data_IF_755586451382
#
_entry.id   IF_755586451382
#
_cell.length_a   1.000
_cell.length_b   1.000
_cell.length_c   1.000
_cell.angle_alpha   90.00
_cell.angle_beta   90.00
_cell.angle_gamma   90.00
#
_symmetry.space_group_name_H-M   'P 1'
#
loop_
_entity.id
_entity.type
_entity.pdbx_description
1 polymer ?
#
# COMPACT_ATOMS: atom_id res chain seq x y z
N UNK A 1 15.21 23.36 5.63
CA UNK A 1 14.05 23.55 6.67
C UNK A 1 14.16 23.33 8.06
N UNK A 2 14.56 23.81 8.87
CA UNK A 2 14.96 23.29 10.46
C UNK A 2 13.76 24.17 11.66
N UNK A 3 13.00 23.19 12.30
CA UNK A 3 12.11 23.95 13.21
C UNK A 3 12.63 24.61 14.35
N UNK A 4 14.18 23.84 14.47
CA UNK A 4 14.75 24.74 15.22
C UNK A 4 16.02 25.81 15.29
N UNK A 5 16.09 26.24 14.10
CA UNK A 5 16.96 27.08 13.79
C UNK A 5 16.29 28.06 12.63
N UNK A 6 14.94 27.84 12.24
CA UNK A 6 14.49 28.15 11.16
C UNK A 6 13.72 29.95 11.66
N UNK A 7 13.62 30.29 10.55
CA UNK A 7 12.77 31.52 10.20
C UNK A 7 12.27 31.79 8.87
N UNK A 8 10.63 31.52 8.91
CA UNK A 8 10.41 31.61 7.24
C UNK A 8 10.28 33.01 6.92
N UNK A 9 11.06 34.04 7.59
CA UNK A 9 11.64 35.18 6.69
C UNK A 9 12.83 34.82 5.92
N UNK A 10 13.53 33.91 6.42
CA UNK A 10 15.16 33.34 6.09
C UNK A 10 14.22 33.35 4.08
N UNK A 11 15.55 32.80 3.50
CA UNK A 11 15.54 32.75 2.19
C UNK A 11 15.52 31.33 2.13
N UNK A 12 15.96 30.08 3.14
CA UNK A 12 15.17 28.98 2.73
C UNK A 12 16.64 28.35 1.86
N UNK A 13 17.95 28.54 1.33
CA UNK A 13 18.54 28.33 0.59
C UNK A 13 19.93 28.16 0.90
N UNK A 14 19.55 28.03 1.99
CA UNK A 14 20.98 26.90 3.26
C UNK A 14 20.73 26.77 3.85
N UNK A 15 21.44 25.94 4.61
CA UNK A 15 21.19 25.82 6.52
C UNK A 15 21.71 26.86 7.08
N UNK A 16 21.88 27.80 6.74
CA UNK A 16 22.97 29.09 8.03
C UNK A 16 20.96 30.12 7.80
N UNK A 17 20.23 29.78 6.20
CA UNK A 17 18.92 30.91 6.67
C UNK A 17 17.74 29.83 6.34
N UNK A 18 17.88 28.54 6.97
CA UNK A 18 16.35 27.61 6.69
C UNK A 18 15.47 28.01 6.94
N UNK A 19 14.74 27.94 6.33
CA UNK A 19 12.95 28.60 7.03
C UNK A 19 12.76 27.14 7.99
N UNK A 20 11.95 28.16 9.16
CA UNK A 20 11.03 27.28 10.18
C UNK A 20 10.14 26.26 10.10
N UNK A 21 9.21 26.18 9.28
CA UNK A 21 7.78 25.68 8.70
C UNK A 21 7.48 25.11 7.32
N UNK A 22 7.16 24.01 7.40
CA UNK A 22 6.62 22.81 6.11
C UNK A 22 5.73 24.03 5.55
N UNK A 23 5.11 24.67 6.46
CA UNK A 23 3.85 25.87 5.65
C UNK A 23 4.43 26.86 4.90
N UNK A 24 5.34 27.32 5.15
CA UNK A 24 6.52 28.08 4.19
C UNK A 24 7.40 27.79 2.72
N UNK A 25 7.44 26.30 2.86
CA UNK A 25 7.21 24.81 1.60
C UNK A 25 6.40 24.95 0.77
N UNK A 26 5.06 24.85 1.35
CA UNK A 26 3.54 24.70 0.45
C UNK A 26 3.21 25.91 -0.08
N UNK A 27 3.86 27.09 -0.18
CA UNK A 27 3.45 28.33 -0.63
C UNK A 27 4.80 28.56 -1.75
N UNK A 28 6.09 27.79 -1.99
CA UNK A 28 7.24 27.94 -3.07
C UNK A 28 6.32 27.22 -4.04
N UNK A 29 7.02 27.63 -5.83
CA UNK A 29 6.80 27.36 -6.81
C UNK A 29 7.75 26.44 -7.28
N UNK A 30 8.09 25.02 -6.85
CA UNK A 30 8.97 24.07 -7.19
C UNK A 30 9.63 24.09 -8.89
N UNK A 31 10.79 24.03 -8.71
CA UNK A 31 10.94 23.41 -9.93
C UNK A 31 12.09 22.62 -10.48
N UNK A 32 12.13 22.15 -11.21
CA UNK A 32 12.70 20.71 -11.93
C UNK A 32 14.62 20.89 -10.90
N UNK A 33 14.65 19.94 -10.00
CA UNK A 33 15.97 19.66 -9.80
C UNK A 33 15.83 20.73 -8.21
N UNK A 34 14.87 21.19 -7.57
CA UNK A 34 14.75 21.76 -5.97
C UNK A 34 15.25 20.77 -5.12
N UNK A 35 15.57 20.73 -3.94
CA UNK A 35 15.97 20.34 -2.91
C UNK A 35 14.94 20.38 -1.56
N UNK A 36 14.27 20.02 -1.26
CA UNK A 36 13.37 20.23 0.11
C UNK A 36 14.28 19.43 1.01
N UNK A 37 15.26 20.13 1.74
CA UNK A 37 16.18 19.22 3.11
C UNK A 37 15.23 19.54 4.20
N UNK A 38 14.99 19.08 5.04
CA UNK A 38 14.34 18.95 6.44
C UNK A 38 16.05 18.44 7.44
N UNK A 39 16.09 19.41 8.40
CA UNK A 39 16.66 18.83 9.41
C UNK A 39 16.77 17.48 10.43
N UNK A 40 17.85 16.90 10.75
CA UNK A 40 17.52 15.60 11.34
C UNK A 40 17.03 15.94 12.86
N UNK A 41 16.89 15.44 13.66
CA UNK A 41 16.02 15.53 14.68
C UNK A 41 14.85 16.60 15.23
N UNK A 42 14.60 17.69 13.63
CA UNK A 42 13.27 18.07 13.66
C UNK A 42 11.89 17.54 13.98
N UNK A 43 10.98 18.10 14.58
CA UNK A 43 9.82 17.40 14.78
C UNK A 43 8.84 18.51 14.27
N UNK A 44 8.53 18.31 13.14
CA UNK A 44 6.99 19.41 12.52
C UNK A 44 5.55 19.11 13.18
N UNK A 45 4.87 19.51 14.02
CA UNK A 45 4.21 18.96 14.87
C UNK A 45 3.00 19.50 14.23
N UNK A 46 1.87 19.08 13.76
CA UNK A 46 0.27 19.76 12.94
C UNK A 46 0.63 20.23 11.63
N UNK A 47 1.96 19.96 10.75
CA UNK A 47 2.24 20.34 9.76
C UNK A 47 2.52 18.97 9.29
N UNK A 48 2.60 19.30 7.64
CA UNK A 48 2.29 18.17 6.13
C UNK A 48 2.75 19.41 5.37
N UNK A 49 3.10 17.98 4.14
CA UNK A 49 3.77 18.93 2.83
C UNK A 49 2.31 18.37 2.00
N UNK A 50 2.38 19.35 1.23
CA UNK A 50 1.42 19.65 -0.42
C UNK A 50 2.42 19.67 -1.37
N UNK A 51 3.00 18.81 -2.54
CA UNK A 51 3.52 19.15 -3.61
C UNK A 51 2.43 18.61 -4.68
N UNK A 52 2.35 20.07 -5.97
CA UNK A 52 1.75 20.22 -6.88
C UNK A 52 2.27 20.37 -8.10
N UNK A 53 4.24 20.36 -7.55
CA UNK A 53 4.88 20.67 -9.02
C UNK A 53 5.70 19.38 -9.24
N UNK A 54 6.44 19.26 -10.24
CA UNK A 54 7.21 18.34 -10.69
C UNK A 54 8.54 18.70 -10.94
N UNK A 55 9.35 17.64 -11.08
CA UNK A 55 10.80 17.66 -11.42
C UNK A 55 10.79 17.17 -13.05
N UNK A 56 11.95 16.61 -13.61
CA UNK A 56 12.11 16.22 -14.73
C UNK A 56 12.72 14.85 -14.52
N UNK A 57 13.04 13.64 -15.41
CA UNK A 57 13.69 12.38 -15.22
C UNK A 57 15.39 12.48 -14.86
N UNK A 58 15.97 13.96 -15.27
CA UNK A 58 17.08 14.03 -15.43
C UNK A 58 17.31 15.12 -14.03
N UNK A 59 16.54 15.80 -13.35
CA UNK A 59 16.53 16.76 -12.59
C UNK A 59 15.10 16.47 -12.01
N UNK A 60 14.92 15.25 -10.84
CA UNK A 60 13.98 15.30 -10.00
C UNK A 60 13.75 16.39 -8.77
N UNK A 61 12.78 16.40 -8.12
CA UNK A 61 12.39 17.33 -7.08
C UNK A 61 12.88 16.11 -6.03
N UNK A 62 13.95 16.46 -5.21
CA UNK A 62 13.78 15.81 -4.28
C UNK A 62 13.66 16.28 -2.65
N UNK A 63 12.63 15.61 -1.59
CA UNK A 63 12.61 15.84 -0.73
C UNK A 63 13.05 14.67 0.06
N UNK A 64 13.53 14.73 1.46
CA UNK A 64 14.66 14.05 2.37
C UNK A 64 14.97 15.09 3.87
N UNK A 65 16.15 14.61 4.11
CA UNK A 65 16.98 15.12 5.54
C UNK A 65 18.47 15.69 4.71
N UNK A 66 18.39 16.43 6.16
CA UNK A 66 19.90 16.20 6.28
C UNK A 66 20.59 16.63 7.35
N UNK A 67 21.82 16.73 8.11
CA UNK A 67 22.21 16.97 9.04
C UNK A 67 21.85 17.74 10.18
N UNK A 68 21.62 17.69 11.47
CA UNK A 68 22.03 18.69 12.13
C UNK A 68 23.43 18.30 12.95
N UNK A 69 24.07 19.34 12.52
CA UNK A 69 25.82 19.46 13.01
C UNK A 69 25.60 19.63 14.38
N UNK A 70 24.43 20.14 14.97
CA UNK A 70 24.52 20.59 16.50
C UNK A 70 24.76 19.14 17.37
N UNK A 71 24.35 18.34 16.62
CA UNK A 71 23.88 16.95 17.50
C UNK A 71 25.03 15.72 16.83
N UNK A 72 25.63 14.72 17.97
CA UNK A 72 25.80 13.56 17.52
C UNK A 72 25.06 12.44 17.21
N UNK A 73 23.95 12.28 17.56
CA UNK A 73 22.89 11.63 17.31
C UNK A 73 22.04 12.34 16.19
N UNK A 74 21.86 11.31 14.96
CA UNK A 74 21.08 11.82 13.64
C UNK A 74 19.62 11.26 13.28
N UNK A 75 18.64 11.86 13.98
CA UNK A 75 16.92 10.67 14.11
C UNK A 75 17.01 11.46 12.64
N UNK A 76 15.91 10.65 11.97
CA UNK A 76 15.17 11.17 10.63
C UNK A 76 14.08 12.64 11.19
N UNK A 77 14.19 13.28 10.39
CA UNK A 77 13.06 14.52 10.37
C UNK A 77 11.48 13.86 10.88
N UNK A 78 10.53 14.34 11.72
CA UNK A 78 9.29 13.65 11.93
C UNK A 78 8.23 14.90 11.42
N UNK A 79 8.03 14.93 10.39
CA UNK A 79 6.37 15.13 9.83
C UNK A 79 5.50 14.48 10.90
N UNK A 80 4.54 14.91 11.80
CA UNK A 80 3.53 14.79 12.78
C UNK A 80 2.42 15.58 11.80
N UNK A 81 1.69 15.34 11.24
CA UNK A 81 0.79 15.70 10.86
C UNK A 81 -0.82 16.13 11.29
N UNK A 82 -1.12 14.83 12.65
CA UNK A 82 -1.77 14.97 13.75
C UNK A 82 -3.45 15.56 13.49
N UNK A 83 -3.98 15.27 11.92
CA UNK A 83 -5.01 15.00 11.44
C UNK A 83 -5.05 16.34 10.63
N UNK A 84 -3.92 17.21 10.46
CA UNK A 84 -3.99 18.14 9.07
C UNK A 84 -3.43 17.67 8.01
N UNK A 85 -3.67 18.67 6.73
CA UNK A 85 -3.13 18.45 5.68
C UNK A 85 -3.95 18.04 5.41
N UNK A 86 -5.62 17.84 5.28
CA UNK A 86 -6.48 17.92 4.69
C UNK A 86 -6.75 18.35 3.23
N UNK A 87 -7.26 17.59 2.11
CA UNK A 87 -7.58 17.48 0.82
C UNK A 87 -9.02 16.71 0.53
N UNK A 88 -10.02 17.09 -0.35
CA UNK A 88 -11.24 16.07 -0.71
C UNK A 88 -10.63 15.54 -1.99
N UNK A 89 -10.95 14.13 -1.67
CA UNK A 89 -10.68 13.14 -2.80
C UNK A 89 -12.06 12.42 -3.20
N UNK A 90 -12.18 12.63 -4.50
CA UNK A 90 -13.23 12.32 -5.07
C UNK A 90 -12.83 11.67 -6.50
N UNK A 91 -13.47 10.28 -6.87
CA UNK A 91 -13.32 9.48 -7.88
C UNK A 91 -13.79 10.20 -9.15
N UNK A 92 -14.96 11.16 -9.19
CA UNK A 92 -15.42 11.13 -10.19
C UNK A 92 -16.79 10.64 -10.96
N UNK A 93 -17.05 9.26 -10.14
CA UNK A 93 -17.60 8.21 -10.92
C UNK A 93 -18.10 7.20 -9.37
N UNK A 94 -18.93 6.62 -9.99
CA UNK A 94 -19.26 4.90 -9.28
C UNK A 94 -17.81 4.61 -9.41
N UNK A 95 -17.37 3.20 -8.23
CA UNK A 95 -16.65 2.47 -8.27
C UNK A 95 -17.08 0.97 -8.34
N UNK A 96 -16.75 0.06 -8.21
CA UNK A 96 -17.17 -1.32 -8.43
C UNK A 96 -18.43 -1.30 -7.67
N UNK A 97 -18.82 -0.99 -6.78
CA UNK A 97 -20.16 -1.29 -5.66
C UNK A 97 -20.44 0.39 -5.57
N UNK A 98 -22.13 0.14 -5.39
CA UNK A 98 -22.68 1.50 -4.49
C UNK A 98 -22.31 1.59 -3.58
N UNK A 99 -22.07 0.89 -2.55
CA UNK A 99 -21.45 0.50 -1.31
C UNK A 99 -20.29 1.61 -0.66
N UNK A 100 -19.06 1.54 -1.89
CA UNK A 100 -18.15 1.94 -1.73
C UNK A 100 -17.78 3.56 -1.57
N UNK A 101 -17.40 3.82 -0.36
CA UNK A 101 -16.48 4.89 -0.72
C UNK A 101 -15.94 5.68 -1.62
N UNK A 102 -16.83 6.97 -2.53
CA UNK A 102 -16.20 7.06 -3.51
C UNK A 102 -15.25 8.66 -3.76
N UNK A 103 -15.86 9.58 -2.21
CA UNK A 103 -15.49 10.67 -2.11
C UNK A 103 -15.42 11.11 -0.95
N UNK A 104 -14.41 11.87 -0.34
CA UNK A 104 -14.53 12.64 0.90
C UNK A 104 -13.37 13.45 1.62
N UNK A 105 -12.99 13.77 2.93
CA UNK A 105 -11.86 14.39 2.82
C UNK A 105 -11.12 13.23 3.77
N UNK A 106 -9.75 13.85 3.09
CA UNK A 106 -8.61 13.08 3.54
C UNK A 106 -7.61 13.78 4.16
N UNK A 107 -6.99 12.97 5.24
CA UNK A 107 -5.68 13.83 6.16
C UNK A 107 -4.55 13.05 5.59
N UNK A 108 -3.58 13.80 4.81
CA UNK A 108 -2.62 13.22 4.28
C UNK A 108 -0.86 14.16 4.92
N UNK A 109 -0.10 13.05 5.84
CA UNK A 109 1.18 14.24 6.12
C UNK A 109 2.18 14.59 4.94
N UNK A 110 2.21 13.44 3.93
CA UNK A 110 2.27 14.56 2.37
C UNK A 110 1.58 13.61 1.47
N UNK A 111 1.44 15.18 0.90
CA UNK A 111 0.50 14.76 -0.45
C UNK A 111 1.51 15.21 -1.88
N UNK A 112 1.54 14.60 -2.41
CA UNK A 112 1.97 14.51 -4.04
C UNK A 112 0.33 14.34 -5.07
N UNK A 113 0.18 15.67 -5.39
CA UNK A 113 -0.75 16.03 -6.07
C UNK A 113 -0.85 16.44 -7.68
N UNK A 114 -0.58 15.51 -8.74
CA UNK A 114 -0.60 15.53 -9.95
C UNK A 114 1.28 15.82 -10.12
N UNK A 115 1.58 15.59 -8.82
CA UNK A 115 2.97 15.85 -9.39
C UNK A 115 3.73 14.13 -10.10
N UNK A 116 5.28 14.42 -10.90
CA UNK A 116 6.37 13.25 -11.22
C UNK A 116 7.47 13.97 -11.13
N UNK A 117 8.15 12.89 -11.36
CA UNK A 117 10.11 12.86 -11.00
C UNK A 117 10.25 13.82 -9.50
N UNK A 118 9.35 12.62 -8.38
CA UNK A 118 9.50 13.22 -7.01
C UNK A 118 10.25 12.22 -6.58
N UNK A 119 11.65 12.62 -5.64
CA UNK A 119 11.36 11.23 -4.60
C UNK A 119 11.24 11.87 -3.46
N UNK A 120 10.94 11.15 -2.26
CA UNK A 120 10.34 11.61 -0.88
C UNK A 120 11.81 10.30 -0.22
N UNK A 121 11.89 10.57 0.71
CA UNK A 121 13.36 9.90 1.44
C UNK A 121 13.84 10.51 2.60
N UNK A 122 14.00 9.20 3.31
CA UNK A 122 14.59 9.62 4.49
C UNK A 122 13.69 10.37 5.64
N UNK A 123 12.39 10.03 5.76
CA UNK A 123 11.42 10.53 6.66
C UNK A 123 10.78 9.95 7.71
N UNK A 124 10.64 10.64 8.89
CA UNK A 124 9.74 10.21 9.49
C UNK A 124 8.48 10.86 9.75
N UNK A 125 7.11 10.02 9.12
CA UNK A 125 5.63 10.05 9.36
C UNK A 125 4.66 10.01 9.73
N UNK A 126 4.02 10.59 10.58
CA UNK A 126 3.04 9.92 11.83
C UNK A 126 1.80 11.12 11.22
N UNK A 127 0.40 10.16 11.61
CA UNK A 127 -0.52 11.31 11.08
C UNK A 127 -1.84 10.77 12.16
N UNK A 128 -1.55 11.25 12.99
CA UNK A 128 -2.45 10.93 14.91
C UNK A 128 -3.65 11.47 14.52
N UNK A 129 -4.79 11.51 15.16
CA UNK A 129 -5.91 12.70 15.68
C UNK A 129 -5.98 12.04 17.56
N UNK A 130 -6.37 12.89 18.07
CA UNK A 130 -6.50 13.06 19.24
C UNK A 130 -7.71 12.01 19.61
N UNK A 131 -8.53 11.40 18.57
CA UNK A 131 -9.60 10.55 18.48
C UNK A 131 -9.05 9.21 18.62
N UNK A 132 -8.05 8.93 18.99
CA UNK A 132 -7.60 7.49 19.39
C UNK A 132 -8.06 7.12 20.60
N UNK A 133 -9.22 5.73 20.74
CA UNK A 133 -10.01 5.52 21.79
C UNK A 133 -9.37 3.79 21.94
N UNK A 134 -9.09 3.43 23.16
CA UNK A 134 -9.05 1.83 23.60
C UNK A 134 -7.85 1.40 22.88
N UNK A 135 -8.40 0.24 22.35
CA UNK A 135 -6.89 -1.43 21.74
C UNK A 135 -7.42 -1.00 20.23
N UNK A 136 -8.48 -0.64 20.15
CA UNK A 136 -8.73 -0.26 18.74
C UNK A 136 -7.93 1.47 17.74
N UNK A 137 -7.54 1.03 17.27
CA UNK A 137 -6.50 2.23 16.07
C UNK A 137 -7.41 2.92 15.57
N UNK A 138 -8.13 2.48 14.43
CA UNK A 138 -9.27 2.83 13.71
C UNK A 138 -10.48 2.91 14.35
N UNK A 139 -11.44 3.40 13.74
CA UNK A 139 -12.73 3.52 14.20
C UNK A 139 -13.49 3.88 12.84
N UNK A 140 -14.56 3.89 12.62
CA UNK A 140 -15.82 4.09 11.31
C UNK A 140 -16.21 5.59 11.26
N UNK A 141 -15.91 6.32 12.48
CA UNK A 141 -16.33 8.00 12.52
C UNK A 141 -14.87 8.53 12.44
N UNK A 142 -13.48 7.92 12.29
CA UNK A 142 -12.31 8.61 12.06
C UNK A 142 -12.30 9.48 10.74
N UNK A 143 -11.54 10.17 10.78
CA UNK A 143 -11.05 10.38 8.85
C UNK A 143 -10.20 10.16 8.09
N UNK A 144 -10.48 9.87 7.01
CA UNK A 144 -9.55 8.65 6.70
C UNK A 144 -7.76 9.27 6.37
N UNK A 145 -6.67 9.23 6.77
CA UNK A 145 -5.42 9.45 7.19
C UNK A 145 -4.69 8.98 6.47
N UNK A 146 -3.58 9.49 6.01
CA UNK A 146 -2.34 8.47 5.53
C UNK A 146 -0.65 9.42 5.73
N UNK A 147 0.13 8.57 5.93
CA UNK A 147 1.21 8.63 6.05
C UNK A 147 1.91 9.58 4.59
N UNK A 148 1.62 9.15 3.37
CA UNK A 148 1.97 9.42 2.13
C UNK A 148 0.68 8.91 0.94
N UNK A 149 0.08 10.25 0.63
CA UNK A 149 -1.17 10.00 -0.63
C UNK A 149 -0.44 10.69 -1.50
N UNK A 150 -0.55 9.71 -2.67
CA UNK A 150 -0.07 10.08 -3.93
C UNK A 150 -1.66 10.32 -5.21
N UNK A 151 -1.67 11.08 -5.54
CA UNK A 151 -2.85 11.55 -6.59
C UNK A 151 -2.69 12.32 -8.04
N UNK A 152 -2.95 11.18 -9.05
CA UNK A 152 -3.43 11.61 -10.37
C UNK A 152 -4.91 12.14 -10.79
N UNK A 153 -4.82 13.06 -11.24
CA UNK A 153 -6.16 13.55 -12.22
C UNK A 153 -6.14 14.39 -13.16
N UNK A 154 -5.62 15.48 -13.37
CA UNK A 154 -5.65 16.58 -14.79
C UNK A 154 -4.35 16.69 -15.52
N UNK A 155 -3.62 16.00 -14.87
CA UNK A 155 -2.18 15.90 -15.72
C UNK A 155 -1.92 14.67 -16.34
N UNK A 156 -2.66 13.87 -16.88
CA UNK A 156 -2.44 12.39 -17.10
C UNK A 156 -1.53 11.29 -16.50
N UNK A 157 -0.30 11.06 -17.26
CA UNK A 157 0.32 10.00 -16.46
C UNK A 157 1.46 10.98 -15.94
N UNK A 158 1.19 10.21 -14.23
CA UNK A 158 2.27 10.69 -13.66
C UNK A 158 3.26 9.37 -13.67
N UNK A 159 4.56 10.15 -13.51
CA UNK A 159 5.56 9.20 -13.55
C UNK A 159 7.03 9.67 -13.10
N UNK A 160 8.01 8.59 -12.18
CA UNK A 160 9.19 8.76 -11.76
C UNK A 160 9.13 8.94 -10.41
N UNK A 161 7.76 8.43 -9.84
CA UNK A 161 7.85 8.47 -8.38
C UNK A 161 8.16 7.90 -7.13
N UNK A 162 9.32 8.20 -6.77
CA UNK A 162 10.12 7.50 -5.89
C UNK A 162 9.79 7.89 -4.33
N UNK A 163 9.22 6.65 -3.26
CA UNK A 163 9.44 7.09 -1.98
C UNK A 163 10.18 5.80 -1.45
N UNK A 164 11.19 6.13 -0.71
CA UNK A 164 12.16 5.04 -0.53
C UNK A 164 12.69 5.18 1.28
N UNK A 165 13.31 4.84 2.04
CA UNK A 165 13.88 4.97 3.26
C UNK A 165 12.77 5.68 3.86
N UNK A 166 11.32 5.47 3.77
CA UNK A 166 10.70 6.44 4.94
C UNK A 166 9.87 5.34 6.48
N UNK A 167 10.35 5.79 7.46
CA UNK A 167 9.78 5.19 8.52
C UNK A 167 7.81 6.00 8.81
N UNK A 168 7.01 5.16 8.67
CA UNK A 168 5.98 5.78 8.58
C UNK A 168 4.89 5.03 9.50
N UNK A 169 4.47 5.31 10.91
CA UNK A 169 3.60 4.85 11.75
C UNK A 169 2.74 5.59 12.15
N UNK A 170 1.91 5.47 13.43
CA UNK A 170 0.94 6.02 13.76
C UNK A 170 0.02 6.60 13.11
N UNK A 171 -0.21 5.90 11.85
CA UNK A 171 -1.68 6.59 11.35
C UNK A 171 -2.96 6.28 11.66
N UNK A 172 -3.91 6.74 12.20
CA UNK A 172 -5.24 6.08 12.62
C UNK A 172 -6.49 6.88 11.77
N UNK A 173 -6.69 6.28 10.85
CA UNK A 173 -7.44 6.48 10.11
C UNK A 173 -9.03 5.87 10.30
N UNK A 174 -10.17 6.10 9.25
CA UNK A 174 -11.14 5.04 8.94
C UNK A 174 -11.02 4.01 8.04
N UNK A 175 -10.50 2.44 9.45
CA UNK A 175 -10.44 1.14 8.83
C UNK A 175 -11.54 0.77 7.34
N UNK A 176 -13.01 1.41 7.22
CA UNK A 176 -14.05 0.51 6.70
C UNK A 176 -13.74 1.36 5.39
N UNK A 177 -13.13 2.48 4.84
CA UNK A 177 -13.16 2.98 3.76
C UNK A 177 -12.13 2.65 3.20
N UNK A 178 -11.98 1.52 2.37
CA UNK A 178 -10.84 0.58 1.93
C UNK A 178 -10.97 1.43 0.25
N UNK A 179 -11.60 2.16 -0.48
CA UNK A 179 -11.70 2.91 -1.43
C UNK A 179 -10.80 4.60 -1.16
N UNK A 180 -10.65 4.30 -0.13
CA UNK A 180 -10.01 6.27 0.03
C UNK A 180 -8.61 5.95 1.11
N UNK A 181 -8.15 7.07 0.31
CA UNK A 181 -6.58 7.26 1.05
C UNK A 181 -6.84 7.36 2.31
N UNK A 182 -6.39 5.83 3.06
CA UNK A 182 -5.85 5.58 4.41
C UNK A 182 -5.47 4.22 4.39
N UNK A 183 -4.48 4.69 5.18
CA UNK A 183 -2.92 4.18 5.59
C UNK A 183 -1.81 4.70 5.59
N UNK A 184 -0.86 3.95 5.40
CA UNK A 184 0.67 4.43 5.77
C UNK A 184 0.92 4.81 4.21
N UNK A 185 0.92 4.36 2.97
CA UNK A 185 1.19 4.54 1.88
C UNK A 185 0.14 4.69 0.88
N UNK A 186 -0.72 5.16 0.16
CA UNK A 186 -2.06 5.03 -0.93
C UNK A 186 -1.68 6.04 -2.18
N UNK A 187 -1.79 4.92 -2.98
CA UNK A 187 -1.79 5.83 -4.52
C UNK A 187 -2.99 5.67 -5.09
N UNK A 188 -3.85 6.90 -5.74
CA UNK A 188 -4.87 6.73 -6.38
C UNK A 188 -4.89 7.60 -7.83
N UNK A 189 -5.79 7.05 -8.75
CA UNK A 189 -6.16 7.86 -9.73
C UNK A 189 -7.42 7.79 -9.87
N UNK A 190 -7.75 9.11 -9.67
CA UNK A 190 -8.89 9.94 -9.92
C UNK A 190 -9.25 10.54 -11.45
N UNK A 191 -10.61 10.47 -11.07
CA UNK A 191 -11.08 11.26 -12.97
C UNK A 191 -11.01 12.47 -13.51
N UNK A 192 -10.07 12.52 -14.57
CA UNK A 192 -9.73 14.03 -15.28
C UNK A 192 -10.77 14.69 -14.99
N UNK A 193 -10.97 16.44 -14.59
CA UNK A 193 -12.06 17.28 -14.52
C UNK A 193 -11.98 17.51 -15.72
N UNK A 194 -11.07 18.27 -16.43
CA UNK A 194 -11.20 18.38 -18.18
C UNK A 194 -10.89 17.28 -18.94
N UNK A 195 -12.01 17.62 -19.93
CA UNK A 195 -12.25 16.51 -21.18
C UNK A 195 -11.37 16.32 -21.89
N UNK A 196 -10.22 16.78 -22.42
CA UNK A 196 -9.11 16.46 -23.36
C UNK A 196 -8.04 16.31 -22.37
N UNK A 197 -7.79 15.47 -21.01
CA UNK A 197 -6.65 15.30 -20.76
C UNK A 197 -6.90 13.36 -20.88
N UNK A 198 -5.93 13.12 -20.71
CA UNK A 198 -5.32 11.92 -21.03
C UNK A 198 -5.48 10.61 -19.41
N UNK A 199 -5.97 9.77 -19.98
CA UNK A 199 -6.12 9.24 -18.44
C UNK A 199 -4.89 9.37 -17.07
N UNK A 200 -5.62 9.60 -16.23
CA UNK A 200 -5.01 10.04 -14.83
C UNK A 200 -4.35 8.33 -14.84
N UNK A 201 -3.23 7.67 -14.65
CA UNK A 201 -2.77 6.64 -14.20
C UNK A 201 -0.61 7.13 -13.69
N UNK A 202 -0.15 6.22 -13.07
CA UNK A 202 0.85 5.67 -12.79
C UNK A 202 2.06 5.06 -13.99
N UNK A 203 3.31 5.75 -13.96
CA UNK A 203 4.66 4.68 -14.20
C UNK A 203 5.72 5.03 -14.28
N UNK A 204 6.69 4.19 -13.99
CA UNK A 204 7.72 4.35 -13.35
C UNK A 204 7.80 4.38 -11.58
N UNK A 205 7.03 3.98 -11.14
CA UNK A 205 6.86 4.53 -9.23
C UNK A 205 7.60 2.65 -8.85
N UNK A 206 8.67 3.83 -7.73
CA UNK A 206 9.49 2.45 -7.09
C UNK A 206 9.11 2.86 -5.77
N UNK A 207 8.43 2.09 -4.72
CA UNK A 207 8.66 2.35 -3.15
C UNK A 207 9.22 1.13 -2.52
N UNK A 208 10.62 1.53 -1.95
CA UNK A 208 11.83 1.04 -1.50
C UNK A 208 12.36 1.04 -0.39
N UNK A 209 12.66 0.14 0.66
CA UNK A 209 13.14 0.30 1.96
C UNK A 209 12.56 0.85 2.94
N UNK A 210 10.85 1.07 2.61
CA UNK A 210 10.24 1.92 3.78
C UNK A 210 10.01 1.18 5.02
N UNK A 211 9.99 1.33 6.07
CA UNK A 211 9.31 0.78 7.55
C UNK A 211 8.11 1.25 7.82
N UNK A 212 7.06 0.64 7.63
CA UNK A 212 5.22 1.22 8.25
C UNK A 212 4.91 0.14 9.10
N UNK A 213 4.41 0.71 10.36
CA UNK A 213 3.84 0.22 11.46
C UNK A 213 2.58 1.16 12.07
N UNK A 214 1.51 0.47 12.47
CA UNK A 214 0.23 0.45 12.83
C UNK A 214 0.00 1.74 12.52
N UNK A 215 -0.62 1.70 11.08
CA UNK A 215 -1.92 2.16 9.98
C UNK A 215 -2.30 1.40 9.70
N UNK A 216 -3.82 2.34 9.62
CA UNK A 216 -5.58 2.14 9.40
C UNK A 216 -5.53 0.65 8.58
N UNK A 217 -5.76 1.21 6.91
CA UNK A 217 -6.27 0.03 6.74
C UNK A 217 -5.15 -0.19 5.65
N UNK A 218 -4.31 0.20 5.04
CA UNK A 218 -3.07 0.22 3.87
C UNK A 218 -1.90 0.24 4.60
N UNK A 219 -1.16 -0.93 4.55
CA UNK A 219 0.27 -0.25 4.83
C UNK A 219 0.94 0.20 3.71
N UNK A 220 0.91 -0.19 2.52
CA UNK A 220 1.55 0.14 1.06
C UNK A 220 0.87 -0.43 -0.11
N UNK A 221 -0.15 0.64 -0.63
CA UNK A 221 -0.67 0.12 -1.78
C UNK A 221 -0.96 1.13 -3.10
N UNK A 222 -0.54 0.33 -4.09
CA UNK A 222 -1.47 1.39 -5.51
C UNK A 222 -2.62 0.94 -5.42
N UNK A 223 -3.41 1.59 -5.41
CA UNK A 223 -5.27 1.28 -4.56
C UNK A 223 -5.59 1.81 -5.62
N UNK A 224 -6.88 2.40 -5.66
CA UNK A 224 -8.13 2.38 -6.81
C UNK A 224 -7.97 3.32 -7.84
N UNK A 225 -8.56 3.44 -9.20
CA UNK A 225 -8.42 4.10 -9.85
C UNK A 225 -10.05 3.99 -10.72
N UNK A 226 -10.18 5.93 -10.71
CA UNK A 226 -11.69 5.67 -11.53
C UNK A 226 -12.20 4.99 -13.06
N UNK A 227 -10.76 4.62 -13.07
CA UNK A 227 -11.11 3.89 -14.73
C UNK A 227 -11.02 2.18 -14.21
N UNK A 228 -11.89 1.81 -13.69
CA UNK A 228 -11.91 0.72 -12.72
C UNK A 228 -12.89 -0.25 -13.70
N UNK A 229 -13.55 -0.03 -14.18
CA UNK A 229 -14.62 -0.40 -15.44
C UNK A 229 -14.04 -1.04 -16.78
N UNK A 230 -12.56 -0.58 -16.94
CA UNK A 230 -11.82 -0.79 -18.10
C UNK A 230 -11.06 -1.89 -17.58
N UNK A 231 -11.09 -2.74 -16.79
CA UNK A 231 -10.51 -3.85 -16.38
C UNK A 231 -11.61 -4.92 -15.55
N UNK A 232 -13.09 -4.50 -16.37
CA UNK A 232 -13.79 -6.12 -15.85
C UNK A 232 -13.49 -7.50 -16.62
N UNK A 233 -13.96 -8.14 -15.99
CA UNK A 233 -13.96 -9.74 -16.68
C UNK A 233 -12.58 -10.56 -16.01
N UNK A 234 -11.78 -11.83 -16.94
CA UNK A 234 -11.07 -12.44 -16.71
C UNK A 234 -9.90 -12.22 -17.16
N UNK A 235 -10.24 -11.96 -18.82
CA UNK A 235 -9.24 -11.57 -19.73
C UNK A 235 -9.01 -10.04 -20.22
N UNK A 236 -7.82 -10.15 -19.39
CA UNK A 236 -7.70 -8.56 -18.88
C UNK A 236 -6.78 -8.36 -20.38
N UNK A 237 -7.51 -7.02 -21.18
CA UNK A 237 -6.70 -6.41 -22.22
C UNK A 237 -5.34 -5.85 -21.86
N UNK A 238 -4.37 -5.70 -22.48
CA UNK A 238 -3.37 -5.32 -22.44
C UNK A 238 -3.48 -3.44 -22.99
N UNK A 239 -4.16 -3.16 -24.10
CA UNK A 239 -4.51 -1.73 -24.57
C UNK A 239 -5.04 -0.90 -23.45
N UNK A 240 -6.13 -1.66 -22.63
CA UNK A 240 -6.86 -1.22 -21.43
C UNK A 240 -5.79 -0.99 -20.59
N UNK A 241 -4.40 -1.54 -20.44
CA UNK A 241 -3.20 -1.08 -18.90
C UNK A 241 -2.35 0.11 -20.01
N UNK A 242 -2.51 0.21 -21.28
CA UNK A 242 -1.46 0.93 -21.63
C UNK A 242 -2.07 2.41 -21.75
N UNK A 243 -3.56 2.05 -21.36
CA UNK A 243 -4.36 3.33 -21.90
C UNK A 243 -4.83 4.32 -20.43
N UNK A 244 -5.19 3.30 -19.63
CA UNK A 244 -6.03 3.48 -17.64
C UNK A 244 -5.17 2.92 -16.90
N UNK A 245 -4.13 1.46 -16.99
CA UNK A 245 -3.63 0.81 -16.10
C UNK A 245 -2.20 1.86 -15.79
N UNK A 246 -1.11 1.28 -14.79
CA UNK A 246 -0.10 1.48 -14.28
C UNK A 246 0.69 0.66 -15.29
N UNK A 247 1.93 1.37 -15.06
CA UNK A 247 2.96 0.65 -15.86
C UNK A 247 4.39 0.87 -14.49
N UNK A 248 5.12 -0.24 -14.64
CA UNK A 248 6.63 -0.13 -14.04
C UNK A 248 6.61 -0.01 -12.77
N UNK A 249 5.76 -0.72 -12.10
CA UNK A 249 5.53 -0.92 -10.42
C UNK A 249 6.45 -1.75 -9.91
N UNK A 250 6.90 -1.05 -8.87
CA UNK A 250 7.93 -1.71 -8.44
C UNK A 250 8.08 -1.22 -6.70
N UNK A 251 7.64 -2.39 -6.02
CA UNK A 251 7.59 -2.33 -4.45
C UNK A 251 8.35 -3.36 -4.05
N UNK A 252 9.90 -3.09 -3.16
CA UNK A 252 10.56 -3.53 -2.60
C UNK A 252 11.11 -3.57 -1.47
N UNK A 253 12.19 -4.48 -0.75
CA UNK A 253 12.77 -4.29 0.22
C UNK A 253 11.96 -3.48 1.66
N UNK A 254 10.40 -3.33 1.87
CA UNK A 254 9.59 -2.58 2.77
C UNK A 254 9.50 -3.59 3.82
N UNK A 255 9.19 -3.20 5.08
CA UNK A 255 8.91 -4.16 5.86
C UNK A 255 7.20 -3.35 6.94
N UNK A 256 6.51 -4.01 6.25
CA UNK A 256 4.88 -3.90 6.92
C UNK A 256 4.49 -4.66 8.09
N UNK A 257 4.58 -3.44 9.48
CA UNK A 257 3.73 -4.16 10.32
C UNK A 257 2.95 -3.69 10.92
N UNK A 258 1.76 -4.80 11.78
CA UNK A 258 0.37 -4.17 12.50
C UNK A 258 -0.22 -3.76 11.34
N UNK A 259 -0.42 -3.29 10.13
CA UNK A 259 -1.57 -2.97 9.30
C UNK A 259 -2.92 -3.26 9.77
N UNK A 260 -3.83 -2.10 10.05
CA UNK A 260 -5.38 -2.29 10.05
C UNK A 260 -6.17 -3.41 9.31
N UNK A 261 -6.10 -3.55 7.61
CA UNK A 261 -5.97 -4.21 6.88
C UNK A 261 -5.03 -4.80 5.91
N UNK A 262 -4.75 -4.81 4.93
CA UNK A 262 -3.89 -5.14 3.85
C UNK A 262 -2.85 -4.68 3.95
N UNK A 263 -1.78 -5.73 3.82
CA UNK A 263 0.02 -4.76 4.16
C UNK A 263 0.17 -4.20 2.47
N UNK A 264 0.66 -4.92 1.70
CA UNK A 264 0.72 -4.72 0.21
C UNK A 264 0.08 -5.22 -0.90
N UNK A 265 -0.14 -3.71 -1.47
CA UNK A 265 -1.42 -4.38 -2.23
C UNK A 265 -0.78 -3.72 -3.50
N UNK A 266 -1.14 -3.90 -5.07
CA UNK A 266 -0.99 -3.71 -6.04
C UNK A 266 -2.30 -3.98 -7.13
N UNK A 267 -2.69 -2.68 -7.69
CA UNK A 267 -4.05 -3.12 -8.83
C UNK A 267 -4.07 -2.31 -10.07
N UNK A 268 -4.76 -2.88 -10.45
CA UNK A 268 -4.81 -2.31 -11.88
C UNK A 268 -3.43 -1.78 -12.68
N UNK A 269 -1.91 -2.74 -12.48
CA UNK A 269 -1.01 -2.67 -13.11
C UNK A 269 -0.60 -3.97 -13.64
N UNK A 270 0.31 -3.27 -15.27
CA UNK A 270 0.85 -4.07 -16.08
C UNK A 270 1.94 -4.44 -15.69
N UNK A 271 2.29 -5.32 -14.96
CA UNK A 271 3.86 -6.44 -15.14
C UNK A 271 4.37 -5.58 -13.77
N UNK A 272 3.74 -5.36 -12.86
CA UNK A 272 4.08 -4.95 -11.31
C UNK A 272 5.56 -5.92 -10.66
N UNK A 273 5.79 -5.89 -10.13
CA UNK A 273 6.74 -6.25 -9.36
C UNK A 273 7.00 -6.54 -7.60
N UNK A 274 6.66 -7.39 -7.16
CA UNK A 274 6.72 -7.04 -6.02
C UNK A 274 7.47 -8.04 -5.26
N UNK A 275 8.82 -7.45 -4.35
CA UNK A 275 9.61 -8.40 -3.66
C UNK A 275 10.45 -7.88 -2.44
N UNK A 276 11.08 -9.03 -1.94
CA UNK A 276 12.03 -9.00 -0.75
C UNK A 276 11.08 -7.96 0.14
N UNK A 277 10.01 -8.25 0.63
CA UNK A 277 9.23 -7.66 1.64
C UNK A 277 8.84 -8.58 2.26
N UNK A 278 8.52 -7.89 3.56
CA UNK A 278 8.03 -8.91 4.63
C UNK A 278 6.45 -8.07 5.29
N UNK A 279 5.70 -8.60 5.45
CA UNK A 279 4.48 -8.41 5.99
C UNK A 279 4.39 -9.22 7.52
N UNK A 280 4.31 -8.52 8.66
CA UNK A 280 4.06 -8.74 9.98
C UNK A 280 2.61 -8.16 10.46
N UNK A 281 1.98 -9.87 10.48
CA UNK A 281 0.80 -9.30 11.58
C UNK A 281 -0.45 -8.26 11.15
N UNK A 282 -0.31 -8.36 9.84
CA UNK A 282 -1.71 -7.60 8.81
C UNK A 282 -2.96 -7.72 9.51
N UNK A 283 -4.20 -7.47 8.84
CA UNK A 283 -5.14 -7.50 9.63
C UNK A 283 -5.81 -7.28 10.92
N UNK A 284 -5.08 -6.40 11.36
CA UNK A 284 -5.07 -6.31 12.89
C UNK A 284 -6.57 -5.56 13.07
N UNK A 285 -7.36 -5.00 12.31
CA UNK A 285 -8.38 -4.50 12.54
C UNK A 285 -9.54 -4.66 11.92
N UNK A 286 -8.94 -5.34 10.92
CA UNK A 286 -10.32 -6.14 9.55
C UNK A 286 -10.01 -7.84 10.48
N UNK A 287 -10.66 -7.37 11.28
CA UNK A 287 -11.07 -8.83 11.93
C UNK A 287 -12.41 -9.58 12.76
N UNK A 288 -12.78 -10.44 13.22
CA UNK A 288 -13.81 -10.89 13.79
C UNK A 288 -14.13 -10.20 15.31
N UNK A 289 -12.92 -10.07 15.51
CA UNK A 289 -13.30 -9.47 16.93
C UNK A 289 -13.25 -7.92 17.14
N UNK A 290 -13.00 -7.13 16.38
CA UNK A 290 -12.95 -5.61 16.16
C UNK A 290 -13.98 -5.14 15.08
N UNK A 291 -13.69 -5.41 13.95
CA UNK A 291 -14.29 -5.04 12.98
C UNK A 291 -15.60 -5.22 13.13
N UNK A 292 -16.55 -4.14 13.29
CA UNK A 292 -17.98 -4.33 13.69
C UNK A 292 -18.74 -3.62 12.33
N UNK A 293 -19.54 -4.73 11.98
CA UNK A 293 -20.97 -4.53 10.92
C UNK A 293 -22.11 -3.63 12.02
N UNK A 294 -22.02 -2.12 11.72
CA UNK A 294 -23.54 -1.72 11.00
C UNK A 294 -22.54 -1.16 9.62
N UNK A 295 -21.57 -0.82 9.54
CA UNK A 295 -21.33 0.60 8.08
C UNK A 295 -21.03 0.08 6.74
N UNK A 296 -21.21 -1.44 6.39
CA UNK A 296 -21.70 -1.95 5.45
C UNK A 296 -20.38 -1.16 3.95
N UNK A 297 -19.73 -0.08 4.37
CA UNK A 297 -18.90 0.41 3.88
C UNK A 297 -17.81 -0.29 2.80
N UNK A 298 -17.54 -1.83 2.11
CA UNK A 298 -16.68 -2.38 1.63
C UNK A 298 -15.88 -3.37 2.53
N UNK A 299 -15.81 -4.31 1.81
CA UNK A 299 -15.42 -6.24 2.29
C UNK A 299 -14.64 -5.76 3.45
N UNK A 300 -15.18 -6.92 5.04
CA UNK A 300 -14.44 -7.19 5.94
C UNK A 300 -13.50 -8.22 5.55
N UNK A 301 -12.65 -8.15 4.18
CA UNK A 301 -11.67 -8.53 3.47
C UNK A 301 -10.44 -7.99 3.61
N UNK A 302 -9.29 -8.58 4.02
CA UNK A 302 -7.85 -8.55 3.86
C UNK A 302 -6.97 -9.60 3.52
N UNK A 303 -5.55 -9.45 3.13
CA UNK A 303 -4.68 -10.35 2.76
C UNK A 303 -3.04 -9.62 3.00
N UNK A 304 -2.28 -10.31 3.20
CA UNK A 304 -1.06 -9.75 3.22
C UNK A 304 -0.49 -9.07 2.03
N UNK A 305 0.12 -9.83 1.24
CA UNK A 305 0.29 -9.45 0.40
C UNK A 305 -0.28 -9.67 -1.18
N UNK A 306 -0.80 -9.04 -2.11
CA UNK A 306 -1.15 -9.51 -3.14
C UNK A 306 -1.59 -8.14 -4.42
N UNK A 307 -2.37 -8.93 -5.54
CA UNK A 307 -2.52 -7.90 -6.52
C UNK A 307 -4.06 -7.92 -6.70
N UNK A 308 -4.76 -6.89 -7.28
CA UNK A 308 -5.90 -6.86 -7.71
C UNK A 308 -6.16 -6.47 -9.34
N UNK A 309 -6.85 -7.04 -9.64
CA UNK A 309 -7.24 -6.76 -11.49
C UNK A 309 -5.67 -6.17 -12.32
N UNK A 310 -4.61 -6.88 -12.24
CA UNK A 310 -3.33 -7.01 -12.42
C UNK A 310 -2.70 -7.68 -13.43
N UNK A 311 -2.02 -7.59 -14.55
CA UNK A 311 -1.87 -8.52 -15.84
C UNK A 311 -0.23 -9.14 -15.74
N UNK A 312 0.11 -10.17 -15.80
CA UNK A 312 1.34 -10.62 -15.36
C UNK A 312 2.23 -10.40 -13.99
N UNK A 313 1.62 -10.05 -13.22
CA UNK A 313 2.27 -9.72 -11.97
C UNK A 313 3.22 -10.61 -11.54
N UNK A 314 4.15 -10.09 -10.66
CA UNK A 314 5.12 -11.34 -10.26
C UNK A 314 5.34 -10.23 -9.13
N UNK A 315 5.48 -11.88 -8.20
CA UNK A 315 5.39 -11.51 -6.48
C UNK A 315 6.41 -12.17 -6.13
N UNK A 316 7.47 -12.23 -5.64
CA UNK A 316 8.50 -13.12 -5.31
C UNK A 316 9.62 -12.46 -4.25
N UNK A 317 10.20 -13.61 -3.59
CA UNK A 317 11.18 -13.41 -2.36
C UNK A 317 10.45 -12.28 -0.75
N UNK A 318 9.22 -12.38 -1.08
CA UNK A 318 8.07 -11.64 0.36
C UNK A 318 8.24 -12.79 1.33
N UNK A 319 8.14 -12.10 2.63
CA UNK A 319 7.54 -13.31 3.12
C UNK A 319 6.28 -12.67 3.99
N UNK A 320 5.81 -13.60 4.35
CA UNK A 320 4.11 -12.67 4.51
C UNK A 320 3.68 -13.78 6.45
N UNK A 321 3.51 -13.25 7.59
CA UNK A 321 3.26 -13.87 9.03
C UNK A 321 1.93 -13.15 9.31
N UNK A 322 1.57 -13.89 10.24
CA UNK A 322 0.63 -13.82 11.60
C UNK A 322 -0.84 -12.86 11.44
N UNK A 323 -1.08 -13.06 9.69
CA UNK A 323 -2.20 -12.48 8.82
C UNK A 323 -3.08 -12.40 9.83
N UNK A 324 -3.92 -11.89 10.67
CA UNK A 324 -5.45 -11.82 11.25
C UNK A 324 -6.59 -12.69 10.57
N UNK A 325 -7.48 -13.71 11.02
CA UNK A 325 -8.57 -14.37 10.71
C UNK A 325 -9.48 -13.37 10.29
N UNK A 326 -10.34 -12.74 8.87
CA UNK A 326 -11.31 -12.10 8.67
C UNK A 326 -12.14 -12.93 7.25
N UNK A 327 -12.87 -12.44 6.65
CA UNK A 327 -13.11 -13.15 5.67
C UNK A 327 -11.79 -14.08 4.73
N UNK A 328 -10.87 -13.56 5.15
CA UNK A 328 -10.19 -14.08 4.00
C UNK A 328 -9.03 -14.40 5.01
N UNK A 329 -7.96 -13.02 4.89
CA UNK A 329 -7.05 -13.44 6.17
C UNK A 329 -5.89 -14.29 5.75
N UNK A 330 -5.31 -14.55 4.65
CA UNK A 330 -4.01 -15.49 3.85
C UNK A 330 -3.02 -14.05 4.22
N UNK A 331 -1.72 -15.42 3.60
CA UNK A 331 -0.80 -14.26 3.20
C UNK A 331 -0.38 -13.69 2.25
N UNK A 332 -1.29 -14.80 0.66
CA UNK A 332 -1.05 -14.25 -0.55
C UNK A 332 -2.42 -14.63 -1.46
N UNK A 333 -2.90 -13.27 -1.94
CA UNK A 333 -4.32 -13.58 -2.51
C UNK A 333 -4.15 -13.34 -4.12
N UNK A 334 -4.28 -14.13 -5.49
CA UNK A 334 -4.36 -14.13 -6.62
C UNK A 334 -5.64 -13.53 -6.86
N UNK A 335 -6.36 -12.44 -6.58
CA UNK A 335 -7.43 -11.53 -6.86
C UNK A 335 -7.76 -10.96 -7.89
N UNK A 336 -8.52 -11.88 -8.24
CA UNK A 336 -9.19 -10.95 -10.15
C UNK A 336 -8.17 -10.70 -11.17
N UNK A 337 -6.85 -11.38 -11.17
CA UNK A 337 -5.93 -10.97 -12.05
C UNK A 337 -5.66 -11.87 -13.11
N UNK A 338 -4.82 -11.77 -13.95
CA UNK A 338 -4.53 -12.23 -15.45
C UNK A 338 -3.21 -12.82 -15.34
N UNK A 339 -2.35 -14.15 -14.92
CA UNK A 339 -0.95 -14.06 -15.18
C UNK A 339 -0.25 -13.62 -13.86
N UNK A 340 -1.01 -13.48 -12.78
CA UNK A 340 -0.32 -13.82 -11.48
C UNK A 340 0.53 -14.63 -10.86
N UNK A 341 1.79 -14.68 -10.93
CA UNK A 341 2.90 -15.38 -10.53
C UNK A 341 3.55 -15.40 -8.37
N UNK A 342 3.63 -16.39 -8.24
CA UNK A 342 3.97 -16.05 -6.91
C UNK A 342 5.18 -16.98 -6.81
N UNK A 343 6.63 -16.58 -6.21
CA UNK A 343 7.43 -17.18 -6.44
C UNK A 343 8.50 -16.93 -5.25
N UNK A 344 8.99 -17.95 -4.69
CA UNK A 344 10.27 -17.95 -3.98
C UNK A 344 9.83 -17.18 -2.41
N UNK A 345 8.17 -17.25 -2.43
CA UNK A 345 8.03 -16.45 -0.89
C UNK A 345 7.67 -17.36 -0.31
N UNK A 346 7.85 -17.27 1.29
CA UNK A 346 7.95 -17.66 2.58
C UNK A 346 6.44 -17.39 3.31
N UNK A 347 5.53 -18.01 3.45
CA UNK A 347 4.54 -17.96 4.75
C UNK A 347 4.98 -18.52 6.18
N UNK A 348 3.87 -17.78 7.27
CA UNK A 348 3.87 -18.58 8.28
C UNK A 348 2.75 -17.94 9.40
N UNK A 349 1.97 -19.13 10.06
CA UNK A 349 1.21 -19.11 11.37
C UNK A 349 -0.09 -17.77 10.51
N UNK A 350 -0.21 -17.66 9.35
CA UNK A 350 -1.66 -16.70 8.51
C UNK A 350 -3.17 -17.71 9.13
N UNK A 351 -3.47 -16.84 9.74
CA UNK A 351 -5.04 -17.54 10.33
C UNK A 351 -5.68 -17.79 9.10
N UNK A 352 -6.02 -17.08 7.93
CA UNK A 352 -6.45 -17.71 6.82
C UNK A 352 -5.90 -18.32 6.07
N UNK A 353 -4.71 -18.79 6.04
CA UNK A 353 -3.94 -19.77 5.19
C UNK A 353 -2.71 -19.15 4.05
N UNK A 354 -2.20 -20.03 3.08
CA UNK A 354 -1.01 -19.58 2.41
C UNK A 354 -1.20 -18.59 1.30
N UNK A 355 -2.30 -19.25 0.41
CA UNK A 355 -2.66 -18.59 -0.96
C UNK A 355 -4.29 -18.88 -1.26
N UNK A 356 -4.97 -17.59 -1.78
CA UNK A 356 -6.09 -17.80 -2.32
C UNK A 356 -6.04 -17.61 -3.49
N UNK A 357 -6.52 -17.93 -4.49
CA UNK A 357 -6.93 -17.65 -6.38
C UNK A 357 -8.31 -17.25 -5.92
N UNK A 358 -8.56 -16.28 -5.63
CA UNK A 358 -9.76 -15.68 -5.40
C UNK A 358 -10.62 -15.14 -7.05
N UNK A 359 -11.65 -15.67 -6.73
CA UNK A 359 -13.01 -15.50 -7.57
C UNK A 359 -12.45 -16.37 -9.13
N UNK A 360 -13.68 -16.28 -9.94
CA UNK A 360 -13.67 -16.85 -11.02
C UNK A 360 -12.76 -16.42 -12.55
N UNK A 361 -11.80 -14.77 -11.94
CA UNK A 361 -11.34 -14.02 -12.29
C UNK A 361 -10.29 -13.95 -12.18
N UNK A 362 -9.70 -14.88 -11.07
CA UNK A 362 -7.83 -15.09 -10.82
C UNK A 362 -7.57 -16.11 -12.24
N UNK A 363 -7.28 -15.82 -13.42
CA UNK A 363 -7.04 -16.72 -14.26
C UNK A 363 -5.31 -16.96 -14.50
N UNK A 364 -5.03 -17.94 -15.30
CA UNK A 364 -3.48 -18.28 -15.53
C UNK A 364 -2.54 -18.17 -14.22
N UNK A 365 -2.81 -18.26 -12.99
CA UNK A 365 -2.05 -17.99 -11.88
C UNK A 365 -1.29 -18.83 -11.56
N UNK A 366 0.15 -18.96 -10.91
CA UNK A 366 0.85 -19.67 -10.61
C UNK A 366 1.55 -19.35 -9.25
N UNK A 367 1.63 -20.66 -8.74
CA UNK A 367 2.59 -20.27 -6.86
C UNK A 367 3.59 -21.44 -6.84
N UNK A 368 4.69 -21.14 -7.43
CA UNK A 368 5.55 -21.99 -7.72
C UNK A 368 6.99 -21.93 -6.21
N UNK A 369 7.48 -23.23 -6.13
CA UNK A 369 8.41 -22.75 -5.15
C UNK A 369 8.51 -21.73 -4.24
N UNK A 370 7.26 -21.67 -3.34
CA UNK A 370 7.19 -21.16 -2.49
C UNK A 370 7.17 -22.44 -0.79
N UNK A 371 7.53 -21.55 -0.15
CA UNK A 371 7.25 -22.57 1.57
C UNK A 371 6.16 -21.85 2.50
N UNK A 372 5.34 -22.85 2.78
CA UNK A 372 4.28 -22.29 3.82
C UNK A 372 4.81 -23.15 5.00
N UNK A 373 4.67 -22.49 6.31
CA UNK A 373 5.01 -22.96 7.57
C UNK A 373 3.78 -22.64 8.38
N UNK A 374 3.01 -23.95 8.96
CA UNK A 374 2.42 -23.35 9.66
C UNK A 374 1.23 -22.66 9.83
N UNK A 375 0.48 -22.25 8.51
CA UNK A 375 -0.95 -21.66 8.08
C UNK A 375 -1.67 -22.39 8.23
N UNK A 376 -2.86 -21.44 9.45
CA UNK A 376 -3.87 -22.04 10.04
C UNK A 376 -5.14 -22.53 9.52
N UNK A 377 -5.85 -22.22 8.52
CA UNK A 377 -7.09 -22.23 8.03
C UNK A 377 -7.66 -23.19 6.94
N UNK A 378 -6.21 -23.99 6.81
CA UNK A 378 -5.78 -24.50 5.55
C UNK A 378 -4.76 -23.92 4.73
N UNK A 379 -4.32 -24.89 3.94
CA UNK A 379 -2.86 -23.98 3.16
C UNK A 379 -3.53 -23.16 2.03
N UNK A 380 -4.24 -23.49 0.92
CA UNK A 380 -4.48 -23.34 -0.04
C UNK A 380 -5.85 -22.34 0.10
N UNK A 381 -6.82 -21.78 -0.54
CA UNK A 381 -8.19 -21.96 -0.98
C UNK A 381 -7.96 -21.36 -2.53
N UNK A 382 -8.39 -22.94 -3.10
CA UNK A 382 -8.56 -22.61 -4.99
C UNK A 382 -9.30 -21.81 -5.55
N UNK A 383 -9.17 -21.25 -6.97
CA UNK A 383 -9.71 -20.92 -7.19
C UNK A 383 -10.99 -21.90 -8.16
N UNK A 384 -12.19 -21.54 -8.53
CA UNK A 384 -12.88 -22.21 -9.08
C UNK A 384 -12.42 -22.31 -10.49
N UNK A 385 -11.74 -21.18 -10.91
CA UNK A 385 -11.03 -21.74 -12.24
C UNK A 385 -9.35 -22.66 -12.51
N UNK A 386 -9.62 -23.59 -13.71
CA UNK A 386 -8.79 -24.50 -13.18
C UNK A 386 -7.51 -24.65 -13.50
N UNK A 387 -7.79 -23.51 -14.54
CA UNK A 387 -5.88 -23.04 -14.80
C UNK A 387 -4.83 -22.79 -13.57
N UNK A 388 -5.57 -22.67 -12.59
CA UNK A 388 -4.13 -22.19 -11.26
C UNK A 388 -3.49 -23.37 -11.16
N UNK A 389 -2.01 -22.85 -10.85
CA UNK A 389 -1.03 -24.16 -11.20
C UNK A 389 -0.50 -23.72 -9.61
N UNK A 390 -0.29 -25.09 -8.59
CA UNK A 390 0.62 -24.99 -7.70
C UNK A 390 1.83 -26.07 -7.56
N UNK A 391 3.35 -25.50 -8.09
CA UNK A 391 4.17 -26.58 -8.32
C UNK A 391 5.65 -26.39 -7.29
N UNK A 392 6.19 -27.23 -6.77
CA UNK A 392 7.52 -27.49 -6.23
C UNK A 392 7.59 -26.66 -5.38
N UNK A 393 6.21 -26.72 -4.38
CA UNK A 393 6.38 -25.59 -3.29
C UNK A 393 6.46 -27.00 -2.08
N UNK A 394 6.54 -26.11 -1.26
CA UNK A 394 6.18 -27.13 0.08
C UNK A 394 6.16 -26.40 1.19
N UNK A 395 5.38 -27.62 1.94
CA UNK A 395 4.14 -26.63 2.82
C UNK A 395 4.16 -27.75 4.08
N UNK A 396 4.27 -26.94 4.94
CA UNK A 396 4.20 -27.45 6.18
C UNK A 396 3.09 -27.13 7.10
N UNK A 397 2.33 -28.61 6.95
CA UNK A 397 0.99 -28.42 8.07
C UNK A 397 0.95 -28.84 9.03
N UNK A 398 0.05 -27.98 10.07
CA UNK A 398 -0.16 -29.13 11.36
C UNK A 398 -1.24 -29.91 11.30
N UNK A 399 -0.63 -30.86 12.42
CA UNK A 399 -2.03 -31.40 12.15
C UNK A 399 -3.56 -31.33 12.42
N UNK A 400 -4.40 -31.89 11.73
CA UNK A 400 -5.89 -31.62 11.67
C UNK A 400 -6.07 -30.48 11.32
N UNK A 401 -5.16 -29.20 10.69
CA UNK A 401 -5.48 -28.21 9.40
C UNK A 401 -5.67 -29.15 7.90
N UNK A 402 -6.87 -29.02 7.58
CA UNK A 402 -6.64 -29.35 6.10
C UNK A 402 -5.64 -28.62 5.08
N UNK A 403 -5.56 -29.55 3.95
CA UNK A 403 -4.54 -28.68 2.94
C UNK A 403 -5.45 -27.47 2.43
N UNK A 404 -6.66 -28.07 1.90
CA UNK A 404 -7.62 -27.04 1.12
C UNK A 404 -8.63 -26.16 2.32
N UNK A 405 -8.83 -25.45 2.30
CA UNK A 405 -9.93 -24.13 3.09
C UNK A 405 -10.94 -24.83 3.18
N UNK A 406 -12.17 -25.19 4.27
CA UNK A 406 -13.43 -26.10 4.12
C UNK A 406 -14.42 -25.33 3.65
N UNK A 407 -14.55 -23.83 3.49
CA UNK A 407 -15.37 -23.39 3.02
C UNK A 407 -15.12 -22.80 1.65
N UNK A 408 -13.85 -23.36 1.08
CA UNK A 408 -13.45 -23.48 -0.53
C UNK A 408 -13.46 -24.81 -1.47
N UNK A 409 -14.12 -25.67 -0.63
CA UNK A 409 -14.64 -27.10 -1.29
C UNK A 409 -14.86 -26.86 -2.34
N UNK A 410 -14.34 -27.24 -3.80
CA UNK A 410 -14.90 -27.31 -4.83
C UNK A 410 -14.32 -26.61 -6.17
N UNK A 411 -13.37 -25.80 -5.18
CA UNK A 411 -12.58 -25.09 -6.72
C UNK A 411 -11.41 -26.41 -7.08
N UNK A 412 -11.19 -26.04 -8.45
CA UNK A 412 -10.00 -26.45 -9.07
C UNK A 412 -8.30 -26.19 -8.95
N UNK A 413 -7.84 -26.75 -9.31
CA UNK A 413 -6.51 -26.37 -9.18
C UNK A 413 -5.31 -27.64 -9.80
N UNK A 414 -4.61 -27.27 -11.11
CA UNK A 414 -3.32 -28.14 -10.99
C UNK A 414 -2.54 -27.67 -9.60
N UNK A 415 -1.81 -29.32 -9.40
CA UNK A 415 -0.84 -29.61 -8.33
C UNK A 415 0.32 -30.29 -9.04
N UNK A 416 1.44 -29.73 -8.99
CA UNK A 416 2.88 -30.40 -9.59
C UNK A 416 4.08 -30.67 -8.58
N UNK A 417 4.99 -31.73 -8.28
CA UNK A 417 5.87 -31.97 -7.77
C UNK A 417 5.83 -31.08 -6.21
N UNK A 418 4.62 -30.92 -5.62
CA UNK A 418 4.33 -30.26 -4.02
C UNK A 418 4.60 -31.18 -3.25
N UNK A 419 5.51 -30.60 -2.00
CA UNK A 419 5.66 -31.59 -0.70
C UNK A 419 4.97 -31.05 0.29
N UNK A 420 4.29 -31.86 0.93
CA UNK A 420 3.38 -31.74 2.29
C UNK A 420 3.91 -32.61 3.11
N UNK A 421 4.13 -31.79 4.38
CA UNK A 421 4.87 -32.63 5.62
C UNK A 421 4.26 -32.06 6.89
N UNK A 422 3.98 -32.98 7.10
CA UNK A 422 2.79 -33.18 8.38
C UNK A 422 4.08 -32.80 10.02
N UNK A 423 3.47 -31.45 10.25
CA UNK A 423 4.35 -30.68 11.72
C UNK A 423 4.37 -31.70 12.92
N UNK A 424 5.27 -32.42 13.26
CA UNK A 424 5.72 -33.31 14.97
C UNK A 424 4.86 -32.15 15.88
N UNK A 425 4.18 -32.56 17.05
CA UNK A 425 3.51 -32.23 18.22
C UNK A 425 5.04 -30.90 18.99
N UNK A 426 6.29 -31.69 18.79
CA UNK A 426 7.21 -31.02 19.21
C UNK A 426 7.92 -29.62 18.95
N UNK A 427 7.42 -29.38 17.43
CA UNK A 427 8.53 -28.82 16.36
C UNK A 427 7.80 -27.04 16.97
N UNK A 428 6.92 -27.02 17.54
CA UNK A 428 6.17 -25.77 18.23
C UNK A 428 6.71 -24.41 18.63
#
# INVERSE_FOLDING_TARGET
>A
VSQKHGNDQNSGRSSAEPYASLFAINRLKLQPGDRILLENNSVFAGQFLQITDSGTKDLPIVIGAYEDWTQAEQNPPVIAANGQGIWYQDYGCELDSPAHTRNGYVSSAVLLYDAEYVTLQDLELTNSGQDIIGECYSAPDKMNRTGVAVAARDKGVRSGITLRNLVIHDVNGNVYDKHMNNGGIYMTALKPIARDTEAARFRNVTVEGCYVDRVSRWGIAVGYTYAHAAFAGAELSEEAFLKYGHENITIRDNYVKRSGGDAITVMYALRPVVEHNCSDSAAQEINDRIYQEPQKRGGKVAAAIWPWKCKDALFRFNEAADTRLNQDGMAYDADSGDGTVYEYNFSRQNEGGCVMFCLEEAIHSRFCNNVSFDDLSGTISPAQNPDALLSHNRYYVRKGIPFVRKNMDGGTYTQKADEIILLEEEER
#
